data_IF_136470367786
#
_entry.id   IF_136470367786
#
_cell.length_a   1.000
_cell.length_b   1.000
_cell.length_c   1.000
_cell.angle_alpha   90.00
_cell.angle_beta   90.00
_cell.angle_gamma   90.00
#
_symmetry.space_group_name_H-M   'P 1'
#
loop_
_entity.id
_entity.type
_entity.pdbx_description
1 polymer ?
#
# COMPACT_ATOMS: atom_id res chain seq x y z
N UNK A 1 -8.20 -19.56 -49.42
CA UNK A 1 -7.49 -19.97 -48.67
C UNK A 1 -6.69 -18.55 -47.86
N UNK A 2 -7.05 -18.32 -46.72
CA UNK A 2 -8.21 -19.12 -45.66
C UNK A 2 -8.62 -18.45 -44.70
N UNK A 3 -9.90 -18.06 -44.23
CA UNK A 3 -11.30 -17.00 -43.95
C UNK A 3 -10.51 -17.60 -42.20
N UNK A 4 -10.56 -16.85 -41.40
CA UNK A 4 -10.20 -16.94 -40.09
C UNK A 4 -11.24 -16.48 -39.46
N UNK A 5 -12.36 -17.02 -39.13
CA UNK A 5 -13.55 -16.59 -38.48
C UNK A 5 -13.02 -16.67 -36.93
N UNK A 6 -12.84 -15.65 -36.01
CA UNK A 6 -12.89 -15.11 -34.54
C UNK A 6 -13.92 -15.49 -33.99
N UNK A 7 -14.88 -16.31 -33.79
CA UNK A 7 -15.92 -16.08 -32.76
C UNK A 7 -15.16 -15.86 -31.77
N UNK A 8 -16.61 -15.61 -30.92
CA UNK A 8 -16.58 -15.41 -29.64
C UNK A 8 -16.42 -16.37 -28.49
N UNK A 9 -15.43 -16.22 -27.20
CA UNK A 9 -15.12 -16.85 -26.03
C UNK A 9 -15.92 -16.58 -25.05
N UNK A 10 -16.11 -16.99 -24.66
CA UNK A 10 -17.49 -16.72 -23.69
C UNK A 10 -17.00 -15.76 -22.16
N UNK A 11 -17.53 -15.04 -21.23
CA UNK A 11 -17.16 -14.45 -20.44
C UNK A 11 -18.02 -15.14 -19.27
N UNK A 12 -17.49 -15.79 -18.45
CA UNK A 12 -17.82 -16.75 -17.26
C UNK A 12 -15.82 -16.42 -16.58
N UNK A 13 -16.00 -15.75 -15.63
CA UNK A 13 -14.70 -15.29 -14.40
C UNK A 13 -14.66 -14.22 -13.90
N UNK A 14 -15.53 -14.22 -12.73
CA UNK A 14 -14.64 -14.46 -11.03
C UNK A 14 -14.18 -12.25 -11.12
N UNK A 15 -15.89 -11.94 -10.68
CA UNK A 15 -15.80 -10.60 -10.60
C UNK A 15 -14.94 -10.03 -8.89
N UNK A 16 -14.02 -10.44 -8.27
CA UNK A 16 -13.30 -9.82 -7.68
C UNK A 16 -12.06 -9.49 -7.28
N UNK A 17 -11.69 -8.98 -8.66
CA UNK A 17 -10.94 -8.35 -9.24
C UNK A 17 -10.37 -6.99 -9.72
N UNK A 18 -11.99 -6.42 -9.58
CA UNK A 18 -12.48 -5.21 -10.42
C UNK A 18 -12.12 -3.63 -9.83
N UNK A 19 -11.55 -3.68 -8.79
CA UNK A 19 -11.18 -2.51 -8.13
C UNK A 19 -9.87 -1.84 -8.50
N UNK A 20 -9.05 -2.74 -8.29
CA UNK A 20 -7.10 -2.52 -9.05
C UNK A 20 -7.00 -2.39 -10.29
N UNK A 21 -8.15 -3.30 -10.75
CA UNK A 21 -8.34 -2.98 -12.35
C UNK A 21 -9.35 -1.67 -13.09
N UNK A 22 -9.92 -1.03 -12.01
CA UNK A 22 -10.41 -0.07 -12.60
C UNK A 22 -9.57 1.32 -12.14
N UNK A 23 -9.12 0.99 -11.26
CA UNK A 23 -7.55 2.16 -11.23
C UNK A 23 -6.91 2.56 -12.37
N UNK A 24 -6.64 1.10 -12.64
CA UNK A 24 -5.47 0.97 -13.66
C UNK A 24 -6.12 1.15 -15.19
N UNK A 25 -7.46 0.85 -15.63
CA UNK A 25 -8.23 1.86 -16.66
C UNK A 25 -8.49 3.15 -16.52
N UNK A 26 -9.00 3.62 -15.15
CA UNK A 26 -9.01 4.77 -15.31
C UNK A 26 -8.00 6.01 -15.49
N UNK A 27 -6.26 5.32 -14.75
CA UNK A 27 -5.89 6.20 -15.40
C UNK A 27 -4.75 6.04 -16.64
N UNK A 28 -5.01 4.37 -16.99
CA UNK A 28 -4.16 4.00 -18.56
C UNK A 28 -5.25 4.27 -19.45
N UNK A 29 -6.58 4.34 -19.49
CA UNK A 29 -7.55 4.45 -20.51
C UNK A 29 -7.47 5.70 -20.75
N UNK A 30 -6.90 7.09 -20.26
CA UNK A 30 -7.07 8.20 -20.87
C UNK A 30 -5.69 8.43 -21.82
N UNK A 31 -4.43 8.05 -21.25
CA UNK A 31 -3.55 7.92 -22.63
C UNK A 31 -3.82 7.11 -23.81
N UNK A 32 -4.96 5.96 -23.39
CA UNK A 32 -4.99 4.88 -24.74
C UNK A 32 -6.28 5.80 -25.80
N UNK A 33 -7.08 6.30 -25.37
CA UNK A 33 -8.40 7.48 -26.21
C UNK A 33 -7.06 8.19 -26.56
N UNK A 34 -6.47 9.01 -26.39
CA UNK A 34 -5.63 9.77 -27.58
C UNK A 34 -4.48 9.57 -28.73
N UNK A 35 -4.56 7.84 -28.84
CA UNK A 35 -3.70 7.53 -29.93
C UNK A 35 -4.87 7.52 -30.85
N UNK A 36 -5.92 6.87 -30.74
CA UNK A 36 -7.00 6.79 -31.43
C UNK A 36 -7.77 7.18 -32.04
N UNK A 37 -7.35 7.55 -33.42
CA UNK A 37 -8.93 8.10 -34.38
C UNK A 37 -9.51 7.78 -34.72
N UNK A 38 -11.02 7.91 -34.99
CA UNK A 38 -11.90 7.31 -35.02
C UNK A 38 -12.34 7.57 -36.56
N UNK A 39 -11.64 7.32 -38.03
CA UNK A 39 -11.81 7.06 -38.85
C UNK A 39 -12.82 6.78 -39.50
N UNK A 40 -13.14 7.13 -40.54
CA UNK A 40 -13.98 6.27 -41.98
C UNK A 40 -13.19 5.93 -42.84
N UNK A 41 -13.71 4.44 -43.05
CA UNK A 41 -13.08 3.62 -44.71
C UNK A 41 -14.29 3.33 -44.58
N UNK A 42 -14.05 3.33 -46.55
CA UNK A 42 -14.97 3.22 -47.01
C UNK A 42 -14.45 1.41 -47.60
N UNK A 43 -15.50 0.49 -47.97
CA UNK A 43 -15.02 -0.84 -49.01
C UNK A 43 -15.43 -0.43 -49.97
N UNK A 44 -14.48 -0.50 -51.04
CA UNK A 44 -14.76 -0.17 -52.07
C UNK A 44 -15.41 -1.88 -53.39
N UNK A 45 -15.51 -2.84 -52.91
CA UNK A 45 -16.33 -3.89 -53.02
C UNK A 45 -17.83 -3.69 -52.87
N UNK A 46 -18.28 -3.51 -51.06
CA UNK A 46 -19.45 -3.48 -50.83
C UNK A 46 -20.20 -1.94 -51.03
N UNK A 47 -19.26 -0.65 -51.49
CA UNK A 47 -19.62 0.50 -51.36
C UNK A 47 -20.60 1.33 -49.64
N UNK A 48 -19.98 0.09 -48.72
CA UNK A 48 -20.14 0.41 -47.58
C UNK A 48 -19.24 1.35 -46.60
N UNK A 49 -19.50 2.07 -45.75
CA UNK A 49 -18.95 3.15 -44.71
C UNK A 49 -18.85 2.49 -43.78
N UNK A 50 -17.71 2.12 -43.24
CA UNK A 50 -17.03 1.47 -41.68
C UNK A 50 -16.48 2.41 -40.63
N UNK A 51 -16.74 2.51 -39.69
CA UNK A 51 -16.00 3.69 -38.70
C UNK A 51 -14.68 1.88 -38.29
N UNK A 52 -13.84 2.90 -39.04
CA UNK A 52 -12.28 1.83 -38.84
C UNK A 52 -11.25 2.83 -38.35
N UNK A 53 -10.77 2.40 -37.33
CA UNK A 53 -9.47 2.71 -36.00
C UNK A 53 -8.30 2.85 -37.09
N UNK A 54 -7.94 3.98 -37.58
CA UNK A 54 -6.93 4.47 -37.97
C UNK A 54 -5.45 4.94 -37.61
N UNK A 55 -4.45 3.89 -37.32
CA UNK A 55 -3.42 4.24 -36.46
C UNK A 55 -2.95 5.34 -37.57
N UNK A 56 -1.92 6.57 -36.52
CA UNK A 56 -1.06 7.07 -37.44
C UNK A 56 0.36 6.74 -37.98
N UNK A 57 0.58 7.10 -39.10
CA UNK A 57 2.05 6.47 -39.70
C UNK A 57 2.99 6.51 -38.59
N UNK A 58 3.15 7.12 -37.82
CA UNK A 58 4.02 6.97 -36.35
C UNK A 58 3.69 6.49 -35.24
N UNK A 59 2.55 5.21 -35.22
CA UNK A 59 2.12 4.72 -34.51
C UNK A 59 3.10 4.12 -33.21
N UNK A 60 4.46 3.60 -34.00
CA UNK A 60 5.13 3.19 -33.06
C UNK A 60 5.91 3.62 -31.93
N UNK A 61 6.23 5.06 -32.82
CA UNK A 61 7.10 5.75 -31.91
C UNK A 61 6.16 6.88 -30.97
N UNK A 62 4.92 7.12 -31.33
CA UNK A 62 4.24 7.40 -30.06
C UNK A 62 3.92 5.91 -29.01
N UNK A 63 3.09 5.12 -29.61
CA UNK A 63 3.58 3.95 -28.36
C UNK A 63 4.38 3.45 -27.85
N UNK A 64 5.55 3.90 -28.10
CA UNK A 64 6.75 3.44 -27.31
C UNK A 64 7.00 4.62 -26.00
N UNK A 65 6.85 5.95 -26.71
CA UNK A 65 7.03 7.07 -25.89
C UNK A 65 5.85 6.94 -24.91
N UNK A 66 4.56 6.47 -25.40
CA UNK A 66 3.43 6.16 -24.21
C UNK A 66 3.31 5.41 -23.40
N UNK A 67 4.03 4.36 -23.67
CA UNK A 67 4.36 3.49 -22.66
C UNK A 67 5.12 3.63 -22.03
N UNK A 68 6.30 4.51 -21.87
CA UNK A 68 7.39 4.80 -21.43
C UNK A 68 7.21 5.97 -20.29
N UNK A 69 6.75 7.01 -20.75
CA UNK A 69 5.56 8.17 -19.75
C UNK A 69 4.68 7.37 -19.26
N UNK A 70 3.72 6.88 -19.65
CA UNK A 70 2.80 6.48 -18.97
C UNK A 70 3.23 5.25 -17.50
N UNK A 71 3.62 4.19 -17.99
CA UNK A 71 3.82 3.46 -17.64
C UNK A 71 5.00 3.50 -16.32
N UNK A 72 5.65 4.62 -16.67
CA UNK A 72 7.62 4.58 -15.56
C UNK A 72 6.61 6.01 -15.13
N UNK A 73 6.66 7.49 -15.27
CA UNK A 73 6.24 8.14 -14.83
C UNK A 73 5.23 8.18 -13.77
N UNK A 74 4.05 7.76 -14.39
CA UNK A 74 2.54 7.67 -13.51
C UNK A 74 2.87 6.60 -11.95
N UNK A 75 3.59 5.51 -12.45
CA UNK A 75 3.77 4.65 -11.06
C UNK A 75 5.02 5.51 -10.43
N UNK A 76 6.22 6.13 -11.27
CA UNK A 76 6.89 6.87 -9.72
C UNK A 76 6.52 8.13 -9.25
N UNK A 77 5.25 8.99 -10.04
CA UNK A 77 4.83 9.53 -8.73
C UNK A 77 3.62 9.15 -7.82
N UNK A 78 3.01 8.39 -8.32
CA UNK A 78 2.28 7.31 -7.46
C UNK A 78 2.89 6.83 -6.10
N UNK A 79 4.03 5.96 -6.82
CA UNK A 79 4.75 5.66 -5.93
C UNK A 79 5.52 6.78 -4.73
N UNK A 80 6.05 8.09 -5.22
CA UNK A 80 6.36 9.33 -4.18
C UNK A 80 5.27 10.00 -3.36
N UNK A 81 4.36 10.02 -3.85
CA UNK A 81 3.20 10.41 -3.48
C UNK A 81 2.48 9.44 -2.34
N UNK A 82 2.51 8.08 -2.28
CA UNK A 82 2.64 7.68 -1.19
C UNK A 82 3.51 7.34 -0.03
N UNK A 83 4.72 6.89 -0.65
CA UNK A 83 5.46 7.11 0.06
C UNK A 83 5.70 8.62 1.10
N UNK A 84 5.64 9.73 0.73
CA UNK A 84 5.35 11.42 1.01
C UNK A 84 4.44 10.94 2.09
N UNK A 85 3.14 10.24 1.79
CA UNK A 85 2.02 10.53 2.52
C UNK A 85 2.39 9.41 3.74
N UNK A 86 2.32 8.40 3.72
CA UNK A 86 3.24 7.38 5.01
C UNK A 86 4.33 8.30 5.67
N UNK A 87 4.84 9.25 5.36
CA UNK A 87 6.15 9.60 6.20
C UNK A 87 5.46 10.92 6.89
N UNK A 88 4.58 11.74 6.20
CA UNK A 88 3.57 12.54 6.89
C UNK A 88 2.76 11.79 8.12
N UNK A 89 1.94 10.83 7.34
CA UNK A 89 1.59 10.48 8.72
C UNK A 89 2.01 9.84 9.76
N UNK A 90 3.36 9.02 9.61
CA UNK A 90 4.16 8.80 10.48
C UNK A 90 4.66 9.62 11.03
N UNK A 91 4.68 11.19 11.05
CA UNK A 91 5.38 11.82 11.14
C UNK A 91 4.80 12.81 11.93
N UNK A 92 3.81 12.47 11.89
CA UNK A 92 2.46 13.73 12.71
C UNK A 92 2.11 12.33 13.87
N UNK A 93 2.10 11.41 13.59
CA UNK A 93 1.47 10.44 14.97
C UNK A 93 2.95 10.68 16.08
N UNK A 94 3.88 10.79 15.67
CA UNK A 94 5.23 10.82 15.94
C UNK A 94 5.05 12.28 16.62
N UNK A 95 4.62 13.51 16.16
CA UNK A 95 4.54 14.77 17.41
C UNK A 95 3.91 14.46 18.01
N UNK A 96 2.77 14.14 17.74
CA UNK A 96 1.46 14.44 18.53
C UNK A 96 1.36 12.89 20.06
N UNK A 97 2.81 12.22 19.96
CA UNK A 97 3.35 11.35 20.79
C UNK A 97 4.53 12.19 21.60
N UNK A 98 5.00 12.92 20.91
CA UNK A 98 6.33 13.49 21.85
C UNK A 98 5.54 14.61 22.74
N UNK A 99 4.57 15.43 22.02
CA UNK A 99 4.00 16.65 22.89
C UNK A 99 3.01 15.78 24.10
N UNK A 100 2.01 14.74 23.81
CA UNK A 100 1.54 13.70 25.08
C UNK A 100 2.59 13.34 26.34
N UNK A 101 4.14 13.28 25.64
CA UNK A 101 5.46 12.97 26.78
C UNK A 101 5.79 13.55 27.56
N UNK A 102 5.81 15.15 26.73
CA UNK A 102 6.30 16.29 27.68
C UNK A 102 5.11 16.85 28.28
N UNK A 103 3.90 16.61 28.44
CA UNK A 103 3.04 17.02 29.25
C UNK A 103 2.72 15.86 30.31
N UNK A 104 3.33 14.94 30.08
CA UNK A 104 3.56 13.59 31.33
C UNK A 104 4.65 13.42 32.07
N UNK A 105 5.83 14.14 31.36
CA UNK A 105 7.03 14.15 32.53
C UNK A 105 6.86 15.54 33.69
N UNK A 106 6.40 16.40 33.05
CA UNK A 106 6.93 17.92 34.23
C UNK A 106 5.35 17.41 35.56
N UNK A 107 4.66 16.38 35.01
CA UNK A 107 3.73 15.88 36.65
C UNK A 107 4.30 15.48 37.80
N UNK A 108 5.88 15.10 37.29
CA UNK A 108 6.49 13.93 38.47
C UNK A 108 7.82 14.67 39.15
N UNK A 109 8.18 16.00 38.46
CA UNK A 109 9.26 16.98 39.33
C UNK A 109 8.75 17.48 40.46
N UNK A 110 7.38 17.73 40.61
CA UNK A 110 7.02 18.90 41.48
C UNK A 110 6.95 18.23 43.22
N UNK A 111 7.44 17.14 43.30
CA UNK A 111 7.32 16.49 44.34
C UNK A 111 8.18 16.17 45.45
N UNK A 112 9.80 16.68 44.85
CA UNK A 112 11.03 16.27 45.79
C UNK A 112 11.42 17.50 46.62
N UNK A 113 11.16 19.03 46.06
CA UNK A 113 11.55 20.28 46.80
C UNK A 113 10.46 20.60 47.89
N UNK A 114 10.25 19.57 49.19
CA UNK A 114 10.35 20.14 50.83
C UNK A 114 10.92 18.90 51.62
N UNK A 115 11.96 20.07 51.86
CA UNK A 115 13.31 19.72 53.03
C UNK A 115 12.35 19.24 53.99
N UNK A 116 13.33 17.94 55.26
CA UNK A 116 12.58 17.12 56.05
C UNK A 116 12.44 18.48 57.36
N UNK A 117 11.61 19.13 57.52
CA UNK A 117 11.38 19.69 58.83
C UNK A 117 9.50 20.11 59.35
N UNK A 118 9.14 19.39 59.86
CA UNK A 118 8.63 19.67 61.11
C UNK A 118 7.33 18.49 61.52
N UNK A 119 7.00 18.37 62.20
CA UNK A 119 6.02 16.78 62.80
C UNK A 119 4.48 17.34 62.37
N UNK A 120 3.95 16.23 62.22
CA UNK A 120 1.90 16.47 62.57
C UNK A 120 0.69 16.41 62.12
N UNK A 121 -0.07 15.50 62.29
CA UNK A 121 -1.04 15.73 61.96
C UNK A 121 -1.86 15.98 60.70
N UNK A 122 -2.24 14.07 60.84
CA UNK A 122 -4.15 14.47 59.46
C UNK A 122 -4.07 14.20 58.46
N UNK A 123 -4.85 13.24 58.17
CA UNK A 123 -5.59 12.71 57.09
C UNK A 123 -5.00 12.00 56.03
N UNK A 124 -5.52 11.08 55.93
CA UNK A 124 -5.51 9.98 55.42
C UNK A 124 -6.07 10.05 53.99
N UNK A 125 -5.13 10.55 52.75
CA UNK A 125 -5.52 10.88 51.80
C UNK A 125 -5.19 10.29 50.58
N UNK A 126 -6.20 8.89 49.92
CA UNK A 126 -5.66 7.77 49.32
C UNK A 126 -4.98 7.82 47.94
N UNK A 127 -3.72 7.18 48.37
CA UNK A 127 -2.81 7.19 47.38
C UNK A 127 -3.06 6.13 46.69
N UNK A 128 -3.59 6.49 45.39
CA UNK A 128 -4.05 5.41 44.25
C UNK A 128 -4.51 6.11 42.97
N UNK A 129 -3.41 6.84 42.71
CA UNK A 129 -3.58 7.53 41.17
C UNK A 129 -1.85 7.91 40.47
N UNK A 130 -0.77 7.40 40.57
CA UNK A 130 -0.08 7.52 40.35
C UNK A 130 0.87 6.48 38.95
N UNK A 131 0.02 5.70 38.73
CA UNK A 131 0.56 4.71 37.90
C UNK A 131 -0.81 4.22 36.91
N UNK A 132 -0.88 5.17 36.24
CA UNK A 132 -1.98 5.29 35.29
C UNK A 132 -1.43 6.28 33.30
N UNK A 133 -0.53 7.32 34.22
CA UNK A 133 -0.12 7.87 33.56
C UNK A 133 1.32 7.02 32.19
N UNK A 134 1.89 6.28 33.40
CA UNK A 134 3.34 5.92 32.62
C UNK A 134 2.94 4.72 31.82
N UNK A 135 1.63 4.13 31.96
CA UNK A 135 0.79 3.21 31.39
C UNK A 135 0.56 3.63 29.58
N UNK A 136 -0.25 4.90 29.54
CA UNK A 136 -0.80 5.57 28.43
C UNK A 136 0.16 6.25 27.54
N UNK A 137 2.08 6.09 28.02
CA UNK A 137 2.95 6.67 27.34
C UNK A 137 3.37 4.95 26.51
N UNK A 138 3.21 3.89 27.28
CA UNK A 138 4.00 2.48 26.60
C UNK A 138 2.60 2.79 25.55
N UNK A 139 1.42 2.74 26.06
CA UNK A 139 0.42 2.06 24.51
C UNK A 139 0.82 2.88 23.33
N UNK A 140 1.13 4.08 23.53
CA UNK A 140 1.39 5.63 21.77
C UNK A 140 2.15 5.12 21.77
N UNK A 141 3.49 5.35 22.58
CA UNK A 141 4.68 4.46 21.79
C UNK A 141 4.54 2.99 21.24
N UNK A 142 3.89 1.93 21.55
CA UNK A 142 3.74 0.65 20.57
C UNK A 142 2.90 1.04 19.63
N UNK A 143 2.07 2.04 19.53
CA UNK A 143 1.30 2.29 18.23
C UNK A 143 1.72 2.95 17.46
N UNK A 144 3.18 3.59 17.83
CA UNK A 144 3.83 4.35 16.82
C UNK A 144 4.91 3.70 16.15
N UNK A 145 5.33 2.99 16.79
CA UNK A 145 6.12 1.39 16.57
C UNK A 145 6.25 0.79 15.26
N UNK A 146 4.86 0.36 15.70
CA UNK A 146 4.21 -0.29 14.16
C UNK A 146 3.40 0.30 13.66
N UNK A 147 3.33 1.43 13.61
CA UNK A 147 2.77 2.25 12.17
C UNK A 147 4.41 2.68 11.07
N UNK A 148 5.72 2.99 12.18
CA UNK A 148 6.44 3.17 11.30
C UNK A 148 6.81 1.73 10.86
N UNK A 149 7.20 0.33 11.72
CA UNK A 149 7.58 -0.66 10.88
C UNK A 149 7.20 -0.72 9.27
N UNK A 150 5.59 -1.14 9.67
CA UNK A 150 4.53 -1.03 8.29
C UNK A 150 4.85 -0.17 7.61
N UNK A 151 5.70 1.11 7.76
CA UNK A 151 5.86 2.05 6.72
C UNK A 151 7.13 1.65 5.95
N UNK A 152 7.82 1.80 6.34
CA UNK A 152 9.10 1.05 6.28
C UNK A 152 8.84 -0.72 5.52
N UNK A 153 8.20 -1.50 5.77
CA UNK A 153 8.11 -2.56 5.00
C UNK A 153 7.67 -2.46 3.84
N UNK A 154 6.12 -1.21 3.74
CA UNK A 154 5.38 -1.25 2.55
C UNK A 154 6.63 -0.58 1.73
N UNK A 155 7.23 0.29 1.87
CA UNK A 155 8.83 0.93 1.19
C UNK A 155 9.31 -0.19 0.42
N UNK A 156 9.59 -1.04 1.30
CA UNK A 156 11.02 -2.07 0.96
C UNK A 156 10.21 -3.19 -0.02
N UNK A 157 8.98 -3.32 0.25
CA UNK A 157 8.23 -4.47 -0.44
C UNK A 157 7.78 -4.10 -1.84
N UNK A 158 7.81 -2.34 -2.53
CA UNK A 158 7.17 -2.01 -3.36
C UNK A 158 8.46 -1.52 -4.28
N UNK A 159 9.76 -1.95 -3.30
CA UNK A 159 11.16 -0.99 -4.08
C UNK A 159 11.70 -2.60 -5.38
N UNK A 160 11.35 -3.49 -5.27
CA UNK A 160 11.92 -4.49 -6.73
C UNK A 160 10.91 -4.25 -7.94
N UNK A 161 9.67 -4.05 -7.16
CA UNK A 161 8.71 -3.37 -8.34
C UNK A 161 9.03 -2.27 -9.50
N UNK A 162 9.36 -1.39 -8.33
CA UNK A 162 10.06 -0.02 -9.12
C UNK A 162 11.66 -0.47 -9.89
N UNK A 163 12.33 -0.99 -9.57
CA UNK A 163 13.59 -1.36 -9.56
C UNK A 163 13.39 -2.23 -11.17
N UNK A 164 12.54 -2.89 -10.89
CA UNK A 164 12.18 -4.00 -12.42
C UNK A 164 12.09 -3.25 -13.40
N UNK A 165 10.70 -2.40 -13.08
CA UNK A 165 9.83 -0.83 -14.03
C UNK A 165 11.46 -0.41 -14.35
N UNK A 166 12.20 0.21 -14.09
CA UNK A 166 13.18 1.03 -14.56
C UNK A 166 14.43 0.53 -15.08
N UNK A 167 14.36 -0.75 -14.78
CA UNK A 167 15.56 -1.57 -15.76
C UNK A 167 14.74 -2.03 -16.83
N UNK A 168 13.68 -1.89 -17.24
CA UNK A 168 13.25 -2.38 -18.27
C UNK A 168 13.19 -1.22 -19.33
N UNK A 169 13.60 -0.13 -18.90
CA UNK A 169 13.65 1.50 -19.61
C UNK A 169 14.89 1.48 -20.14
N UNK A 170 16.00 1.15 -19.46
CA UNK A 170 17.26 0.88 -19.73
C UNK A 170 18.09 0.25 -20.51
N UNK A 171 17.46 -0.85 -20.07
CA UNK A 171 17.75 -2.66 -21.53
C UNK A 171 16.58 -2.76 -21.76
N UNK A 172 15.78 -2.41 -23.31
CA UNK A 172 14.86 -2.86 -23.76
C UNK A 172 14.43 -4.42 -23.82
N UNK A 173 15.94 -5.29 -24.33
CA UNK A 173 15.65 -6.74 -24.28
C UNK A 173 15.79 -7.56 -22.83
N UNK A 174 15.47 -6.81 -21.50
CA UNK A 174 14.95 -6.72 -20.51
C UNK A 174 13.89 -7.78 -20.63
N UNK A 175 12.91 -8.44 -21.28
CA UNK A 175 11.88 -8.43 -21.90
C UNK A 175 11.62 -9.88 -21.52
N UNK A 176 10.28 -10.78 -21.19
CA UNK A 176 9.81 -11.63 -21.16
C UNK A 176 9.87 -12.94 -22.16
N UNK A 177 10.77 -12.42 -23.59
CA UNK A 177 11.51 -13.15 -24.75
C UNK A 177 12.78 -13.00 -24.99
N UNK A 178 13.34 -11.90 -23.94
CA UNK A 178 14.92 -12.00 -23.91
C UNK A 178 15.97 -12.88 -23.33
N UNK A 179 17.34 -12.67 -23.36
CA UNK A 179 18.24 -13.66 -22.86
C UNK A 179 18.96 -13.35 -21.50
N UNK A 180 17.71 -12.52 -21.15
CA UNK A 180 17.37 -12.50 -19.46
C UNK A 180 16.35 -12.68 -18.22
N UNK A 181 15.68 -13.79 -19.56
CA UNK A 181 14.63 -14.01 -19.01
C UNK A 181 14.14 -14.82 -17.69
N UNK A 182 15.48 -15.50 -17.18
CA UNK A 182 15.50 -16.24 -15.82
C UNK A 182 15.39 -15.14 -14.69
N UNK A 183 16.11 -13.69 -15.15
CA UNK A 183 16.47 -13.09 -14.27
C UNK A 183 15.47 -12.63 -13.61
N UNK A 184 14.90 -12.29 -14.82
CA UNK A 184 13.61 -11.22 -15.02
C UNK A 184 12.25 -11.98 -14.20
N UNK A 185 12.74 -13.31 -14.81
CA UNK A 185 11.35 -14.56 -13.69
C UNK A 185 11.55 -14.44 -12.14
N UNK A 186 12.86 -14.72 -11.84
CA UNK A 186 13.16 -14.36 -10.17
C UNK A 186 13.27 -13.13 -9.55
N UNK A 187 13.18 -12.18 -10.44
CA UNK A 187 12.97 -11.00 -9.61
C UNK A 187 11.60 -10.81 -9.92
N UNK A 188 10.50 -11.17 -10.24
CA UNK A 188 9.37 -11.05 -10.50
C UNK A 188 8.64 -11.99 -9.10
N UNK A 189 9.04 -13.42 -9.16
CA UNK A 189 8.75 -13.83 -8.13
C UNK A 189 8.74 -13.29 -6.77
N UNK A 190 10.36 -12.51 -6.53
CA UNK A 190 10.34 -11.79 -5.55
C UNK A 190 9.55 -10.69 -5.51
N UNK A 191 9.37 -10.36 -6.77
CA UNK A 191 7.94 -9.27 -5.95
C UNK A 191 7.13 -9.53 -5.45
N UNK A 192 6.56 -10.49 -6.44
CA UNK A 192 5.33 -10.97 -5.98
C UNK A 192 5.17 -11.35 -4.63
N UNK A 193 6.39 -12.33 -4.26
CA UNK A 193 6.16 -12.66 -2.84
C UNK A 193 6.52 -11.36 -1.61
N UNK A 194 7.07 -10.16 -2.20
CA UNK A 194 6.65 -8.95 -1.49
C UNK A 194 5.73 -8.65 -1.02
N UNK A 195 5.18 -8.76 -2.31
CA UNK A 195 3.63 -8.23 -2.45
C UNK A 195 2.64 -9.09 -1.49
N UNK A 196 3.16 -10.45 -1.22
CA UNK A 196 2.16 -11.20 -0.55
C UNK A 196 2.38 -10.86 0.90
N UNK A 197 3.79 -10.86 1.30
CA UNK A 197 4.18 -10.19 2.80
C UNK A 197 3.50 -9.33 2.84
N UNK A 198 3.66 -8.18 1.75
CA UNK A 198 2.27 -6.80 2.65
C UNK A 198 1.51 -6.94 3.00
N UNK A 199 0.41 -7.87 2.27
CA UNK A 199 -0.69 -8.27 2.96
C UNK A 199 -0.86 -9.49 3.76
N UNK A 200 0.01 -9.97 4.24
CA UNK A 200 0.11 -10.64 5.05
C UNK A 200 0.65 -9.83 6.67
N UNK A 201 1.64 -8.93 6.46
CA UNK A 201 1.78 -7.82 7.52
C UNK A 201 0.75 -7.21 7.88
N UNK A 202 -0.24 -6.61 7.22
CA UNK A 202 -1.53 -5.85 7.87
C UNK A 202 -2.46 -7.09 9.12
N UNK A 203 -2.09 -8.52 8.92
CA UNK A 203 -2.41 -9.42 9.99
C UNK A 203 -1.83 -9.67 11.03
N UNK A 204 -0.42 -9.09 11.18
CA UNK A 204 0.84 -8.76 11.88
C UNK A 204 0.72 -7.15 12.91
N UNK A 205 0.16 -6.64 11.91
CA UNK A 205 -0.25 -5.28 12.40
C UNK A 205 -1.71 -5.31 13.39
N UNK A 206 -2.24 -5.87 13.33
CA UNK A 206 -3.93 -6.17 14.02
C UNK A 206 -3.22 -7.03 15.09
N UNK A 207 -2.49 -8.14 15.20
CA UNK A 207 -2.00 -8.84 15.91
C UNK A 207 -1.47 -8.16 17.10
N UNK A 208 -0.54 -7.39 16.25
CA UNK A 208 0.73 -6.64 17.37
C UNK A 208 -0.01 -5.32 18.48
N UNK A 209 -0.62 -4.82 17.70
CA UNK A 209 -1.22 -3.46 18.03
C UNK A 209 -2.65 -3.63 18.86
N UNK A 210 -3.31 -4.12 18.63
CA UNK A 210 -4.87 -3.83 19.21
C UNK A 210 -5.02 -5.41 20.09
N UNK A 211 -4.64 -4.74 21.08
CA UNK A 211 -4.64 -5.51 22.67
C UNK A 211 -6.21 -6.42 22.58
N UNK A 212 -7.37 -5.60 22.43
CA UNK A 212 -8.11 -5.91 21.97
C UNK A 212 -8.94 -7.07 21.06
N UNK A 213 -8.08 -6.78 19.95
CA UNK A 213 -7.65 -8.03 19.08
C UNK A 213 -7.66 -9.40 19.52
N UNK A 214 -5.81 -9.00 20.12
CA UNK A 214 -6.14 -10.14 20.79
C UNK A 214 -6.85 -10.71 21.93
N UNK A 215 -6.97 -10.19 22.38
CA UNK A 215 -8.12 -10.47 23.58
C UNK A 215 -9.78 -11.08 23.51
N UNK A 216 -9.73 -10.62 22.23
CA UNK A 216 -11.12 -11.51 21.09
C UNK A 216 -10.99 -12.52 20.20
N UNK A 217 -9.83 -12.73 20.00
CA UNK A 217 -8.77 -13.65 19.37
C UNK A 217 -8.72 -14.69 20.69
N UNK A 218 -8.12 -14.94 21.29
CA UNK A 218 -7.89 -15.58 22.13
C UNK A 218 -9.35 -16.27 22.98
N UNK A 219 -10.01 -15.17 23.05
CA UNK A 219 -11.18 -15.55 23.96
C UNK A 219 -12.04 -16.44 22.75
N UNK A 220 -11.86 -16.47 21.26
CA UNK A 220 -12.45 -17.08 20.39
C UNK A 220 -11.74 -18.48 19.99
N UNK A 221 -10.66 -18.58 20.96
CA UNK A 221 -9.55 -19.62 20.21
C UNK A 221 -9.84 -20.69 21.37
N UNK A 222 -9.63 -19.97 22.68
CA UNK A 222 -9.64 -20.89 24.01
C UNK A 222 -11.17 -20.65 25.00
N UNK A 223 -11.86 -20.08 24.24
CA UNK A 223 -13.75 -20.35 24.94
C UNK A 223 -13.81 -21.57 24.47
N UNK A 224 -13.50 -22.19 23.73
CA UNK A 224 -13.75 -23.50 23.07
C UNK A 224 -13.66 -24.97 24.06
N UNK A 225 -14.34 -24.94 25.26
CA UNK A 225 -14.13 -25.97 26.32
C UNK A 225 -14.77 -25.94 27.62
N UNK A 226 -15.95 -24.87 27.82
CA UNK A 226 -16.58 -24.39 29.05
C UNK A 226 -18.05 -24.84 29.03
N UNK A 227 -18.67 -25.53 28.32
CA UNK A 227 -19.89 -25.39 28.73
C UNK A 227 -20.36 -26.52 29.71
N UNK A 228 -20.28 -26.54 31.09
CA UNK A 228 -21.22 -27.07 31.70
C UNK A 228 -22.23 -27.08 32.01
N UNK A 229 -23.03 -28.40 31.39
CA UNK A 229 -24.60 -28.33 31.71
C UNK A 229 -25.24 -28.36 33.04
#
# INVERSE_FOLDING_TARGET
MDDADYIGGGADGDDDDDEDDVLYFMWGGLTVLGVRNLGWAVNPQTNSTYRSIKFADNYQYIYQVNDILNRNIILWLSYVSVVTCAVILASKLQAASKFRRSLAGTAIQDKDKISPSSRASGRASTSHNQKSTDKLSKKDLKVIQSVTVICIIFILSQLPYQVMSTVRLFVAEFNNFGSAQAVYGFVSHLSSTCGYLNSSLNIFVHLRFNVRYREQLFALFFRKGSQPD
#
